data_IF_482389771036
#
_entry.id   IF_482389771036
#
_cell.length_a   1.000
_cell.length_b   1.000
_cell.length_c   1.000
_cell.angle_alpha   90.00
_cell.angle_beta   90.00
_cell.angle_gamma   90.00
#
_symmetry.space_group_name_H-M   'P 1'
#
loop_
_entity.id
_entity.type
_entity.pdbx_description
1 polymer ?
#
# COMPACT_ATOMS: atom_id res chain seq x y z
N UNK A 1 13.72 -18.86 0.61
CA UNK A 1 13.53 -17.78 1.57
C UNK A 1 12.11 -17.84 2.57
N UNK A 2 12.35 -17.83 3.57
CA UNK A 2 10.99 -17.65 4.62
C UNK A 2 10.23 -16.31 4.34
N UNK A 3 8.90 -16.17 4.15
CA UNK A 3 8.26 -15.34 3.78
C UNK A 3 8.01 -14.73 5.29
N UNK A 4 8.96 -13.76 5.34
CA UNK A 4 8.75 -12.71 6.42
C UNK A 4 7.43 -11.91 6.01
N UNK A 5 6.35 -12.03 6.87
CA UNK A 5 5.09 -11.74 6.91
C UNK A 5 5.36 -9.81 7.29
N UNK A 6 5.89 -9.31 6.32
CA UNK A 6 5.93 -7.83 6.46
C UNK A 6 4.85 -7.25 5.44
N UNK A 7 3.46 -6.85 6.22
CA UNK A 7 2.17 -6.27 5.77
C UNK A 7 2.79 -5.11 4.44
N UNK A 8 4.00 -4.14 4.70
CA UNK A 8 4.64 -3.41 3.72
C UNK A 8 4.79 -3.88 2.77
N UNK A 9 5.84 -4.92 2.46
CA UNK A 9 6.42 -5.11 1.59
C UNK A 9 5.16 -6.21 0.41
N UNK A 10 4.23 -6.54 1.23
CA UNK A 10 3.18 -7.20 1.29
C UNK A 10 2.10 -5.93 -0.04
N UNK A 11 2.24 -4.92 0.62
CA UNK A 11 1.54 -4.55 -0.15
C UNK A 11 2.26 -3.48 -1.24
N UNK A 12 3.30 -3.14 -1.30
CA UNK A 12 4.01 -3.04 -2.38
C UNK A 12 3.99 -3.80 -3.27
N UNK A 13 4.36 -4.94 -3.31
CA UNK A 13 4.51 -6.52 -4.32
C UNK A 13 2.74 -6.19 -4.88
N UNK A 14 2.30 -6.52 -4.21
CA UNK A 14 0.77 -6.53 -4.76
C UNK A 14 0.15 -5.03 -5.95
N UNK A 15 0.66 -3.81 -5.27
CA UNK A 15 1.15 -2.45 -5.99
C UNK A 15 1.67 -2.83 -7.17
N UNK A 16 2.82 -3.39 -7.16
CA UNK A 16 3.86 -3.25 -8.75
C UNK A 16 2.56 -4.14 -9.36
N UNK A 17 2.58 -4.91 -9.15
CA UNK A 17 1.27 -6.28 -9.73
C UNK A 17 0.09 -4.94 -10.47
N UNK A 18 -0.75 -4.52 -9.36
CA UNK A 18 -2.01 -4.37 -10.23
C UNK A 18 -1.81 -3.09 -10.40
N UNK A 19 -1.38 -2.15 -9.84
CA UNK A 19 -1.12 -0.79 -9.97
C UNK A 19 -1.22 -0.98 -11.74
N UNK A 20 -1.56 -0.19 -12.34
CA UNK A 20 -1.71 0.49 -13.86
C UNK A 20 -1.42 1.43 -14.31
N UNK A 21 -1.01 1.88 -15.19
CA UNK A 21 -0.71 3.48 -16.08
C UNK A 21 -1.96 4.11 -16.19
N UNK A 22 -1.93 5.34 -15.13
CA UNK A 22 -3.22 5.93 -14.80
C UNK A 22 -3.99 5.39 -14.35
N UNK A 23 -3.66 3.96 -13.78
CA UNK A 23 -4.64 3.65 -12.59
C UNK A 23 -5.09 3.89 -10.91
N UNK A 24 -5.31 3.52 -10.07
CA UNK A 24 -5.41 3.47 -9.28
C UNK A 24 -5.97 2.34 -8.10
N UNK A 25 -5.18 2.30 -6.85
CA UNK A 25 -5.88 1.38 -5.65
C UNK A 25 -6.55 2.07 -4.73
N UNK A 26 -7.65 1.59 -4.00
CA UNK A 26 -8.05 1.91 -3.00
C UNK A 26 -7.64 1.22 -1.85
N UNK A 27 -7.36 1.49 -0.92
CA UNK A 27 -7.11 0.70 0.36
C UNK A 27 -8.22 -0.41 0.78
N UNK A 28 -9.65 -0.27 0.07
CA UNK A 28 -10.46 -1.25 0.14
C UNK A 28 -10.13 -2.57 -0.30
N UNK A 29 -9.92 -2.31 -1.71
CA UNK A 29 -9.16 -3.44 -2.48
C UNK A 29 -8.12 -4.04 -2.07
N UNK A 30 -7.25 -3.30 -0.98
CA UNK A 30 -5.88 -3.79 -0.37
C UNK A 30 -6.23 -4.57 0.24
N UNK A 31 -7.14 -4.00 1.58
CA UNK A 31 -7.87 -4.88 2.34
C UNK A 31 -8.16 -6.35 2.40
N UNK A 32 -9.55 -6.46 1.32
CA UNK A 32 -9.56 -7.71 0.23
C UNK A 32 -8.80 -8.75 0.39
N UNK A 33 -8.21 -8.04 -0.73
CA UNK A 33 -6.48 -8.75 -1.06
C UNK A 33 -5.59 -8.93 -0.36
N UNK A 34 -5.37 -8.84 0.91
CA UNK A 34 -4.53 -8.94 1.68
C UNK A 34 -5.09 -9.59 3.24
N UNK A 35 -6.36 -10.26 3.07
CA UNK A 35 -7.03 -10.27 4.38
C UNK A 35 -6.67 -11.23 5.36
N UNK A 36 -5.41 -11.62 5.42
CA UNK A 36 -4.37 -12.27 6.24
C UNK A 36 -4.04 -11.05 7.59
N UNK A 37 -4.40 -9.59 7.19
CA UNK A 37 -3.97 -8.66 8.06
C UNK A 37 -5.21 -8.08 8.42
N UNK A 38 -4.95 -7.21 9.49
CA UNK A 38 -6.43 -7.03 10.26
C UNK A 38 -6.36 -5.04 8.87
N UNK A 39 -7.63 -4.61 9.16
CA UNK A 39 -7.86 -3.53 8.06
C UNK A 39 -7.12 -2.61 8.83
N UNK A 40 -6.86 -2.23 10.16
CA UNK A 40 -6.23 -1.28 10.84
C UNK A 40 -4.91 -1.32 10.43
N UNK A 41 -4.32 -2.62 10.26
CA UNK A 41 -2.96 -3.07 10.38
C UNK A 41 -2.52 -2.46 8.69
N UNK A 42 -3.37 -2.78 7.99
CA UNK A 42 -3.04 -2.22 6.60
C UNK A 42 -2.82 -0.53 6.05
N UNK A 43 -3.68 -0.12 6.90
CA UNK A 43 -4.26 1.04 6.44
C UNK A 43 -2.85 2.36 7.43
N UNK A 44 -2.78 1.25 8.52
CA UNK A 44 -1.35 2.20 9.40
C UNK A 44 -0.37 1.49 8.26
N UNK A 45 0.07 0.75 7.36
CA UNK A 45 1.23 0.29 6.82
C UNK A 45 1.22 1.32 5.37
N UNK A 46 -0.37 1.72 4.98
CA UNK A 46 -0.05 2.39 3.88
C UNK A 46 -0.02 4.20 4.32
N UNK A 47 -0.01 4.38 5.09
CA UNK A 47 0.57 5.55 5.89
C UNK A 47 1.46 5.69 5.96
N UNK A 48 2.39 4.61 6.56
CA UNK A 48 3.95 4.85 7.00
C UNK A 48 4.89 4.78 5.20
N UNK A 49 4.02 4.00 5.14
CA UNK A 49 4.29 3.83 2.98
C UNK A 49 4.82 5.23 2.61
N UNK A 50 2.82 5.89 2.33
CA UNK A 50 3.17 7.46 2.10
C UNK A 50 4.19 8.33 2.67
N UNK A 51 3.93 8.41 3.87
CA UNK A 51 4.60 9.26 4.77
C UNK A 51 6.37 9.23 4.79
N UNK A 52 6.36 8.07 4.02
CA UNK A 52 8.09 7.78 3.79
C UNK A 52 8.82 7.75 2.55
N UNK A 53 7.34 8.28 1.35
CA UNK A 53 7.30 8.67 0.66
C UNK A 53 7.38 7.62 -0.63
N UNK A 54 7.41 6.68 -0.41
CA UNK A 54 7.38 5.12 -1.48
C UNK A 54 6.73 5.29 -2.19
N UNK A 55 5.08 5.63 -1.57
CA UNK A 55 4.00 5.81 -2.63
C UNK A 55 3.50 7.02 -2.57
N UNK A 56 2.81 7.36 -3.94
CA UNK A 56 1.68 8.34 -3.61
C UNK A 56 0.22 8.13 -3.48
N UNK A 57 -0.34 8.79 -2.52
CA UNK A 57 -1.74 8.41 -2.83
C UNK A 57 -2.70 9.52 -2.28
N UNK A 58 -3.97 9.59 -2.49
CA UNK A 58 -5.03 10.46 -1.87
C UNK A 58 -5.42 10.07 -0.54
N UNK A 59 -5.50 10.59 0.56
CA UNK A 59 -5.54 10.71 1.77
C UNK A 59 -7.29 10.75 1.88
N UNK A 60 -8.52 10.46 1.86
CA UNK A 60 -9.93 10.64 2.30
C UNK A 60 -9.92 10.65 3.81
N UNK A 61 -9.91 11.19 4.48
CA UNK A 61 -10.45 11.61 5.61
C UNK A 61 -12.13 11.89 5.58
N UNK A 62 -12.93 10.63 7.05
CA UNK A 62 -14.18 10.91 7.14
C UNK A 62 -13.98 11.12 8.41
N UNK A 63 -15.11 11.37 9.18
CA UNK A 63 -15.55 11.45 10.80
C UNK A 63 -15.43 9.91 11.09
N UNK A 64 -15.31 8.86 10.46
CA UNK A 64 -15.15 7.38 10.84
C UNK A 64 -14.21 6.83 10.61
N UNK A 65 -13.50 7.22 9.55
CA UNK A 65 -12.11 6.34 8.82
C UNK A 65 -11.55 7.19 7.90
N UNK A 66 -10.42 6.96 7.68
CA UNK A 66 -9.27 7.08 6.89
C UNK A 66 -9.43 6.17 5.85
N UNK A 67 -9.71 6.89 4.14
CA UNK A 67 -9.18 5.42 3.17
C UNK A 67 -8.39 6.24 2.75
N UNK A 68 -7.44 5.48 1.59
CA UNK A 68 -6.28 5.80 0.52
C UNK A 68 -6.79 5.72 -0.70
N UNK A 69 -6.46 6.44 -1.68
CA UNK A 69 -6.77 5.95 -3.13
C UNK A 69 -5.01 6.25 -3.63
N UNK A 70 -4.48 5.12 -3.99
CA UNK A 70 -3.16 5.04 -4.05
C UNK A 70 -2.96 5.02 -5.92
N UNK A 71 -1.65 5.95 -5.81
CA UNK A 71 -2.12 6.38 -8.06
C UNK A 71 -0.80 6.12 -7.79
N UNK A 72 0.05 5.71 -7.39
CA UNK A 72 1.91 5.71 -7.73
C UNK A 72 2.44 5.18 -6.89
N UNK A 73 3.30 4.35 -7.43
CA UNK A 73 4.94 3.79 -6.61
C UNK A 73 5.99 4.60 -6.91
N UNK A 74 6.54 5.50 -6.09
CA UNK A 74 7.68 6.47 -6.34
C UNK A 74 8.97 5.31 -6.57
N UNK A 75 9.65 6.23 -7.21
CA UNK A 75 11.68 5.52 -7.61
C UNK A 75 11.58 4.97 -6.35
N UNK A 76 11.53 5.60 -5.06
CA UNK A 76 12.02 4.79 -3.81
C UNK A 76 11.17 3.79 -3.43
N UNK A 77 9.82 4.01 -3.77
CA UNK A 77 9.29 2.36 -3.43
C UNK A 77 9.52 1.36 -4.80
N UNK A 78 10.07 1.18 -5.67
CA UNK A 78 10.38 0.28 -6.57
C UNK A 78 11.89 -0.30 -5.97
N UNK A 79 12.79 0.75 -5.55
CA UNK A 79 14.03 0.56 -4.65
C UNK A 79 13.90 -0.52 -3.81
N UNK A 80 12.63 0.07 -2.97
CA UNK A 80 12.38 -0.54 -1.84
C UNK A 80 11.94 -2.26 -2.26
N UNK A 81 11.17 -2.14 -3.25
CA UNK A 81 10.72 -3.85 -3.50
C UNK A 81 12.25 -4.37 -3.75
N UNK A 82 13.12 -3.85 -4.59
CA UNK A 82 14.25 -4.28 -5.53
C UNK A 82 15.09 -4.89 -4.25
N UNK A 83 15.26 -3.77 -3.02
CA UNK A 83 16.11 -4.21 -1.86
C UNK A 83 15.44 -5.47 -0.62
N UNK A 84 14.33 -6.09 -0.82
CA UNK A 84 13.30 -7.23 -0.48
C UNK A 84 13.61 -8.62 -0.88
#
# INVERSE_FOLDING_TARGET
MELTHNCALDIMLYLETNLKLNGNIDSVKLVKALNRYSETYVLYNISQLLNSGYISALALETLASTAYIITDITPAGHAYINDH
#
